data_IF_711912110087
#
_entry.id   IF_711912110087
#
_cell.length_a   1.000
_cell.length_b   1.000
_cell.length_c   1.000
_cell.angle_alpha   90.00
_cell.angle_beta   90.00
_cell.angle_gamma   90.00
#
_symmetry.space_group_name_H-M   'P 1'
#
loop_
_entity.id
_entity.type
_entity.pdbx_description
1 polymer ?
#
# COMPACT_ATOMS: atom_id res chain seq x y z
N UNK A 1 33.75 -29.22 -101.16
CA UNK A 1 32.86 -28.11 -101.49
C UNK A 1 33.35 -26.63 -100.58
N UNK A 2 32.65 -25.46 -101.06
CA UNK A 2 33.09 -24.33 -100.43
C UNK A 2 34.41 -23.88 -99.79
N UNK A 3 34.54 -22.78 -100.20
CA UNK A 3 36.20 -21.98 -99.65
C UNK A 3 35.46 -20.44 -99.41
N UNK A 4 36.20 -19.88 -98.62
CA UNK A 4 36.81 -18.49 -98.07
C UNK A 4 36.90 -18.37 -96.76
N UNK A 5 38.66 -17.69 -97.07
CA UNK A 5 39.11 -16.43 -97.13
C UNK A 5 39.15 -15.37 -96.22
N UNK A 6 39.23 -15.03 -95.25
CA UNK A 6 40.22 -13.92 -95.12
C UNK A 6 41.03 -13.51 -93.52
N UNK A 7 41.61 -12.84 -93.49
CA UNK A 7 42.97 -12.56 -93.87
C UNK A 7 43.98 -12.72 -92.62
N UNK A 8 45.67 -12.65 -93.44
CA UNK A 8 47.01 -12.74 -92.84
C UNK A 8 47.38 -11.09 -92.60
N UNK A 9 48.22 -11.21 -91.29
CA UNK A 9 49.35 -10.64 -91.61
C UNK A 9 50.42 -10.23 -90.26
N UNK A 10 51.15 -11.44 -90.45
CA UNK A 10 52.58 -11.50 -89.47
C UNK A 10 53.74 -10.47 -90.19
N UNK A 11 54.30 -9.95 -89.68
CA UNK A 11 55.66 -9.73 -89.46
C UNK A 11 56.48 -8.98 -88.11
N UNK A 12 56.99 -10.04 -87.95
CA UNK A 12 58.46 -9.31 -86.82
C UNK A 12 59.56 -8.27 -87.84
N UNK A 13 60.18 -7.42 -87.27
CA UNK A 13 61.17 -7.25 -87.72
C UNK A 13 62.65 -6.38 -87.29
N UNK A 14 63.30 -7.97 -86.54
CA UNK A 14 64.72 -7.71 -86.26
C UNK A 14 65.42 -7.49 -87.82
N UNK A 15 66.35 -5.88 -87.71
CA UNK A 15 67.63 -6.25 -88.04
C UNK A 15 68.07 -4.39 -87.90
N UNK A 16 69.19 -4.18 -88.14
CA UNK A 16 70.50 -3.50 -88.78
C UNK A 16 70.79 -2.00 -87.76
N UNK A 17 71.64 -2.14 -87.05
CA UNK A 17 72.53 -1.51 -86.80
C UNK A 17 73.05 -0.46 -88.06
N UNK A 18 73.16 0.59 -87.87
CA UNK A 18 74.27 1.82 -88.48
C UNK A 18 74.31 2.95 -87.75
N UNK A 19 75.19 3.26 -87.21
CA UNK A 19 75.76 4.63 -87.56
C UNK A 19 75.61 5.88 -86.23
N UNK A 20 76.53 6.18 -85.76
CA UNK A 20 76.58 7.32 -85.04
C UNK A 20 76.27 8.67 -85.14
N UNK A 21 75.48 9.23 -84.14
CA UNK A 21 75.68 10.81 -84.11
C UNK A 21 74.65 11.61 -82.98
N UNK A 22 74.30 12.77 -82.14
CA UNK A 22 74.84 12.70 -81.26
C UNK A 22 73.12 13.19 -80.34
N UNK A 23 72.39 13.65 -79.14
CA UNK A 23 72.19 14.04 -78.59
C UNK A 23 70.73 14.24 -78.92
N UNK A 24 69.57 14.09 -78.77
CA UNK A 24 68.51 14.66 -78.48
C UNK A 24 66.77 13.74 -77.73
N UNK A 25 66.70 14.36 -76.55
CA UNK A 25 65.98 13.48 -75.73
C UNK A 25 64.15 12.87 -76.12
N UNK A 26 64.67 12.29 -76.53
CA UNK A 26 63.19 11.94 -77.80
C UNK A 26 62.05 12.37 -76.64
N UNK A 27 60.99 12.75 -77.71
CA UNK A 27 59.35 12.91 -77.07
C UNK A 27 58.91 11.83 -76.33
N UNK A 28 59.06 10.65 -76.77
CA UNK A 28 58.75 9.52 -76.29
C UNK A 28 59.42 9.13 -74.94
N UNK A 29 60.03 9.82 -74.21
CA UNK A 29 60.50 9.69 -72.42
C UNK A 29 59.66 10.23 -72.03
N UNK A 30 59.70 11.81 -72.33
CA UNK A 30 58.53 12.54 -71.34
C UNK A 30 56.82 12.13 -71.48
N UNK A 31 56.43 11.46 -72.54
CA UNK A 31 55.08 10.48 -72.89
C UNK A 31 54.95 9.60 -71.59
N UNK A 32 56.33 8.68 -71.64
CA UNK A 32 55.97 7.52 -70.79
C UNK A 32 55.83 8.14 -69.07
N UNK A 33 56.97 9.34 -69.07
CA UNK A 33 56.64 9.81 -67.74
C UNK A 33 55.28 10.37 -67.41
N UNK A 34 54.64 11.38 -68.65
CA UNK A 34 53.70 11.66 -68.32
C UNK A 34 52.60 10.74 -68.11
N UNK A 35 52.46 9.71 -68.77
CA UNK A 35 51.18 8.45 -68.46
C UNK A 35 51.70 7.73 -67.37
N UNK A 36 52.62 7.87 -66.97
CA UNK A 36 53.35 7.21 -65.35
C UNK A 36 52.57 8.30 -63.86
N UNK A 37 52.88 9.65 -64.27
CA UNK A 37 52.37 10.29 -63.34
C UNK A 37 51.02 10.40 -63.25
N UNK A 38 50.26 10.39 -64.42
CA UNK A 38 48.33 10.38 -64.66
C UNK A 38 48.01 9.37 -63.74
N UNK A 39 48.75 8.01 -63.74
CA UNK A 39 48.05 6.94 -63.53
C UNK A 39 48.49 6.94 -61.43
N UNK A 40 49.78 7.69 -61.42
CA UNK A 40 50.28 7.43 -60.37
C UNK A 40 49.02 8.86 -59.65
N UNK A 41 49.01 9.86 -59.47
CA UNK A 41 47.79 10.69 -59.77
C UNK A 41 46.33 10.51 -59.12
N UNK A 42 46.20 9.39 -60.58
CA UNK A 42 45.09 8.80 -60.29
C UNK A 42 44.47 8.13 -58.68
N UNK A 43 45.90 7.28 -59.17
CA UNK A 43 46.07 6.05 -57.69
C UNK A 43 45.66 6.80 -56.16
N UNK A 44 46.62 8.05 -56.85
CA UNK A 44 46.57 9.02 -55.31
C UNK A 44 45.47 9.18 -54.92
N UNK A 45 44.68 9.93 -56.05
CA UNK A 45 42.92 10.48 -55.64
C UNK A 45 42.23 9.27 -55.21
N UNK A 46 42.21 7.82 -55.87
CA UNK A 46 41.32 6.75 -55.30
C UNK A 46 41.77 6.42 -53.99
N UNK A 47 42.74 6.56 -53.75
CA UNK A 47 43.15 6.44 -51.86
C UNK A 47 42.43 7.56 -50.91
N UNK A 48 42.99 8.74 -51.28
CA UNK A 48 42.31 9.55 -50.95
C UNK A 48 40.91 9.38 -50.66
N UNK A 49 39.82 9.17 -51.41
CA UNK A 49 38.71 9.34 -51.37
C UNK A 49 38.62 7.58 -50.56
N UNK A 50 38.85 6.96 -51.05
CA UNK A 50 38.71 5.95 -49.63
C UNK A 50 39.21 6.08 -48.43
N UNK A 51 40.15 7.25 -48.35
CA UNK A 51 40.14 7.23 -46.76
C UNK A 51 39.58 8.45 -46.30
N UNK A 52 38.72 8.81 -47.04
CA UNK A 52 38.10 9.99 -47.22
C UNK A 52 36.72 9.22 -46.31
N UNK A 53 36.41 8.45 -47.20
CA UNK A 53 34.67 7.29 -47.24
C UNK A 53 35.69 6.84 -45.57
N UNK A 54 36.18 6.07 -45.38
CA UNK A 54 36.41 5.01 -44.28
C UNK A 54 36.97 5.88 -43.23
N UNK A 55 37.32 7.40 -42.72
CA UNK A 55 37.30 8.21 -41.90
C UNK A 55 36.64 9.67 -42.13
N UNK A 56 36.00 9.41 -42.88
CA UNK A 56 35.30 10.63 -42.83
C UNK A 56 33.84 10.92 -42.92
N UNK A 57 33.58 9.88 -42.39
CA UNK A 57 32.11 9.83 -41.46
C UNK A 57 32.26 11.22 -40.25
N UNK A 58 31.95 12.02 -39.79
CA UNK A 58 31.88 13.02 -39.30
C UNK A 58 31.61 12.34 -37.82
N UNK A 59 33.04 12.62 -36.82
CA UNK A 59 32.76 12.21 -35.28
C UNK A 59 31.57 13.61 -34.94
N UNK A 60 30.85 14.80 -35.62
CA UNK A 60 29.73 15.14 -35.53
C UNK A 60 28.44 14.80 -35.24
N UNK A 61 28.02 13.54 -35.97
CA UNK A 61 27.10 12.92 -35.34
C UNK A 61 26.90 12.23 -34.19
N UNK A 62 27.96 11.81 -33.38
CA UNK A 62 27.65 10.86 -31.84
C UNK A 62 28.10 12.12 -30.99
N UNK A 63 28.91 13.33 -31.25
CA UNK A 63 28.32 14.43 -30.41
C UNK A 63 27.37 15.58 -30.51
N UNK A 64 26.83 15.61 -31.61
CA UNK A 64 25.36 16.79 -31.68
C UNK A 64 24.04 15.63 -31.11
N UNK A 65 24.39 13.87 -30.99
CA UNK A 65 23.83 12.93 -30.27
C UNK A 65 23.53 13.20 -29.18
N UNK A 66 25.11 13.06 -28.26
CA UNK A 66 24.96 13.47 -27.21
C UNK A 66 24.52 14.44 -26.57
N UNK A 67 24.78 15.73 -27.06
CA UNK A 67 24.27 16.94 -26.76
C UNK A 67 22.47 16.98 -26.65
N UNK A 68 22.21 16.56 -27.57
CA UNK A 68 20.84 16.37 -27.32
C UNK A 68 19.92 15.84 -27.05
N UNK A 69 20.65 14.71 -26.12
CA UNK A 69 19.96 13.46 -25.01
C UNK A 69 20.61 14.20 -23.70
N UNK A 70 21.97 14.98 -23.67
CA UNK A 70 22.06 15.67 -22.01
C UNK A 70 21.16 16.94 -22.09
N UNK A 71 20.52 17.97 -23.24
CA UNK A 71 19.46 19.29 -23.38
C UNK A 71 18.23 18.34 -23.11
N UNK A 72 17.68 17.06 -23.44
CA UNK A 72 16.68 16.24 -23.06
C UNK A 72 16.90 15.97 -21.48
N UNK A 73 17.63 15.53 -21.14
CA UNK A 73 18.03 15.10 -19.86
C UNK A 73 18.05 16.11 -18.90
N UNK A 74 18.81 17.29 -19.57
CA UNK A 74 18.72 18.92 -18.19
C UNK A 74 17.27 19.44 -18.42
N UNK A 75 16.65 19.58 -19.53
CA UNK A 75 15.35 19.62 -19.50
C UNK A 75 14.09 18.65 -18.20
N UNK A 76 14.05 17.20 -18.77
CA UNK A 76 13.50 16.84 -17.62
C UNK A 76 13.69 16.57 -16.41
N UNK A 77 15.40 16.83 -15.96
CA UNK A 77 15.04 17.72 -14.40
C UNK A 77 15.32 18.19 -13.93
N UNK A 78 15.65 19.33 -15.18
CA UNK A 78 14.78 20.86 -14.75
C UNK A 78 13.08 21.36 -14.34
N UNK A 79 12.40 20.36 -14.88
CA UNK A 79 10.67 20.26 -14.98
C UNK A 79 10.66 19.72 -13.87
N UNK A 80 11.23 18.37 -13.42
CA UNK A 80 11.62 17.34 -11.68
C UNK A 80 11.49 18.00 -10.69
N UNK A 81 12.73 19.30 -10.80
CA UNK A 81 13.57 20.01 -9.97
C UNK A 81 12.33 21.05 -9.49
N UNK A 82 11.66 21.65 -10.42
CA UNK A 82 10.21 22.81 -10.64
C UNK A 82 8.83 21.81 -9.82
N UNK A 83 8.86 20.37 -10.26
CA UNK A 83 7.73 20.43 -9.46
C UNK A 83 7.92 20.07 -8.18
N UNK A 84 9.06 19.42 -7.84
CA UNK A 84 9.78 19.12 -6.20
C UNK A 84 9.84 20.45 -5.24
N UNK A 85 9.64 21.50 -6.47
CA UNK A 85 9.84 22.58 -5.53
C UNK A 85 8.66 22.92 -4.93
N UNK A 86 7.64 23.13 -5.76
CA UNK A 86 6.44 23.01 -5.56
C UNK A 86 6.19 22.31 -4.24
N UNK A 87 5.83 21.48 -4.74
CA UNK A 87 5.41 19.75 -3.69
C UNK A 87 6.19 20.43 -2.12
N UNK A 88 7.27 20.49 -2.36
CA UNK A 88 7.79 21.06 -0.96
C UNK A 88 7.30 22.19 -1.01
N UNK A 89 7.09 22.73 -1.34
CA UNK A 89 6.27 24.71 -0.72
C UNK A 89 4.18 23.95 -0.68
N UNK A 90 3.71 23.49 -0.76
CA UNK A 90 2.84 22.91 -1.13
C UNK A 90 2.36 21.73 0.41
N UNK A 91 3.36 20.77 0.70
CA UNK A 91 3.92 20.24 2.14
C UNK A 91 3.98 21.09 3.12
N UNK A 92 5.00 22.19 2.91
CA UNK A 92 5.16 23.08 4.38
C UNK A 92 3.98 24.11 4.63
N UNK A 93 3.09 24.36 3.64
CA UNK A 93 2.23 24.86 3.73
C UNK A 93 1.47 24.22 4.74
N UNK A 94 0.67 23.13 4.24
CA UNK A 94 0.11 21.85 5.31
C UNK A 94 0.47 21.65 6.33
N UNK A 95 2.06 21.78 7.17
CA UNK A 95 2.54 21.18 7.86
C UNK A 95 2.16 22.63 8.55
N UNK A 96 2.59 23.41 8.33
CA UNK A 96 2.18 25.03 9.58
C UNK A 96 0.67 25.13 9.59
N UNK A 97 0.05 24.40 8.52
CA UNK A 97 -1.45 24.38 8.73
C UNK A 97 -2.10 23.89 10.09
N UNK A 98 -1.60 22.47 9.97
CA UNK A 98 -1.33 21.20 11.38
C UNK A 98 -0.62 21.54 12.25
N UNK A 99 0.31 22.68 12.13
CA UNK A 99 0.90 22.63 13.57
C UNK A 99 0.13 23.88 13.83
N UNK A 100 -0.45 25.19 13.52
CA UNK A 100 -1.09 25.98 14.21
C UNK A 100 -3.02 25.49 14.64
N UNK A 101 -3.27 24.09 13.97
CA UNK A 101 -4.61 23.23 14.27
C UNK A 101 -4.20 22.55 15.33
N UNK A 102 -3.28 22.31 15.64
CA UNK A 102 -2.12 21.29 17.10
C UNK A 102 -2.52 22.74 18.05
N UNK A 103 -1.94 23.37 18.19
CA UNK A 103 -1.62 24.60 18.97
C UNK A 103 -2.88 25.18 19.33
N UNK A 104 -3.68 24.98 17.98
CA UNK A 104 -5.59 25.49 18.54
C UNK A 104 -6.09 24.56 19.57
N UNK A 105 -6.09 23.36 19.33
CA UNK A 105 -6.49 22.21 19.72
C UNK A 105 -5.93 22.04 21.42
N UNK A 106 -4.77 22.29 21.45
CA UNK A 106 -3.41 22.02 22.70
C UNK A 106 -4.86 23.17 23.72
N UNK A 107 -4.77 24.79 23.62
CA UNK A 107 -5.33 25.56 23.97
C UNK A 107 -6.91 25.18 24.50
N UNK A 108 -7.80 24.50 23.63
CA UNK A 108 -8.86 23.79 23.61
C UNK A 108 -8.96 22.74 24.71
N UNK A 109 -7.83 21.86 24.76
CA UNK A 109 -7.87 20.78 26.05
C UNK A 109 -7.18 21.19 26.96
N UNK A 110 -6.11 22.63 27.12
CA UNK A 110 -6.23 22.92 28.39
C UNK A 110 -7.75 24.07 28.94
N UNK A 111 -8.18 24.46 28.41
CA UNK A 111 -9.68 24.91 28.48
C UNK A 111 -10.45 24.11 29.19
N UNK A 112 -10.68 22.86 28.65
CA UNK A 112 -11.72 21.81 29.10
C UNK A 112 -11.30 21.20 30.56
N UNK A 113 -9.60 21.04 30.73
CA UNK A 113 -9.45 20.32 31.46
C UNK A 113 -9.47 21.63 32.77
N UNK A 114 -9.53 22.87 32.96
CA UNK A 114 -9.52 24.04 33.82
C UNK A 114 -11.47 23.99 33.73
N UNK A 115 -11.76 23.84 32.91
CA UNK A 115 -13.90 23.96 33.41
C UNK A 115 -13.99 22.10 34.42
N UNK A 116 -13.49 21.32 33.87
CA UNK A 116 -13.37 20.05 34.12
C UNK A 116 -13.12 20.38 36.16
N UNK A 117 -11.92 20.47 36.27
CA UNK A 117 -11.91 21.13 37.67
C UNK A 117 -12.68 21.95 38.45
N UNK A 118 -12.97 23.09 37.70
CA UNK A 118 -13.79 23.85 38.29
C UNK A 118 -15.35 23.10 38.19
N UNK A 119 -15.67 22.25 37.68
CA UNK A 119 -16.54 21.37 37.77
C UNK A 119 -16.94 20.70 38.88
N UNK A 120 -15.86 19.49 38.91
CA UNK A 120 -15.15 18.92 40.43
C UNK A 120 -15.82 19.73 41.65
N UNK A 121 -15.34 21.25 41.65
CA UNK A 121 -15.14 22.00 42.93
C UNK A 121 -16.47 22.45 43.28
N UNK A 122 -17.23 22.59 42.14
CA UNK A 122 -19.00 23.18 42.04
C UNK A 122 -19.56 21.99 42.72
N UNK A 123 -19.26 20.51 42.11
CA UNK A 123 -19.97 19.65 42.36
C UNK A 123 -19.20 18.62 43.88
N UNK A 124 -18.18 19.42 45.02
CA UNK A 124 -18.19 19.32 46.29
C UNK A 124 -19.01 20.11 46.89
N UNK A 125 -18.72 21.37 46.41
CA UNK A 125 -19.62 22.50 47.10
C UNK A 125 -21.15 22.41 46.79
N UNK A 126 -21.79 21.88 46.25
CA UNK A 126 -23.01 21.18 45.84
C UNK A 126 -23.24 20.38 46.88
N UNK A 127 -22.30 18.91 46.86
CA UNK A 127 -22.50 18.07 48.26
C UNK A 127 -22.07 18.53 49.33
N UNK A 128 -21.71 19.61 49.89
CA UNK A 128 -21.52 20.17 51.05
C UNK A 128 -23.18 20.93 51.47
N UNK A 129 -23.47 22.06 50.37
CA UNK A 129 -24.78 22.66 50.66
C UNK A 129 -26.16 21.33 50.76
N UNK A 130 -26.01 20.36 50.42
CA UNK A 130 -26.93 19.29 50.53
C UNK A 130 -26.93 18.87 51.58
N UNK A 131 -25.99 18.62 52.18
CA UNK A 131 -25.31 17.94 53.96
C UNK A 131 -26.27 19.03 54.62
N UNK A 132 -25.36 20.37 54.69
CA UNK A 132 -26.09 21.45 55.60
C UNK A 132 -27.84 21.47 55.46
N UNK A 133 -28.23 21.67 54.16
CA UNK A 133 -29.89 21.44 53.59
C UNK A 133 -30.26 20.19 54.76
N UNK A 134 -29.69 18.75 54.37
CA UNK A 134 -30.15 17.53 55.68
C UNK A 134 -30.43 18.42 56.87
N UNK A 135 -29.33 18.97 57.25
CA UNK A 135 -29.03 19.11 58.92
C UNK A 135 -30.06 20.30 59.07
N UNK A 136 -30.35 21.21 58.47
CA UNK A 136 -31.49 21.99 58.57
C UNK A 136 -32.42 21.66 58.62
N UNK A 137 -33.07 21.41 57.73
CA UNK A 137 -34.09 20.13 57.68
C UNK A 137 -34.98 19.29 59.11
N UNK A 138 -33.70 18.56 59.62
CA UNK A 138 -33.80 17.71 60.31
C UNK A 138 -33.89 19.04 61.83
N UNK A 139 -33.70 19.98 62.05
CA UNK A 139 -33.87 20.66 62.88
C UNK A 139 -35.25 21.48 62.77
N UNK A 140 -36.26 21.48 61.59
CA UNK A 140 -37.13 22.18 61.59
C UNK A 140 -38.24 20.82 62.00
N UNK A 141 -38.08 19.45 61.96
CA UNK A 141 -38.98 18.98 62.32
C UNK A 141 -39.41 18.93 64.22
N UNK A 142 -39.03 20.18 64.54
CA UNK A 142 -39.44 19.91 65.64
C UNK A 142 -40.24 21.22 66.51
N UNK A 143 -40.79 21.86 65.05
CA UNK A 143 -42.01 22.82 65.51
C UNK A 143 -43.47 22.36 65.37
N UNK A 144 -44.17 22.78 66.39
CA UNK A 144 -45.48 23.02 66.69
C UNK A 144 -46.51 23.04 65.98
N UNK A 145 -47.40 22.23 64.83
CA UNK A 145 -48.20 22.50 64.24
C UNK A 145 -49.41 23.71 64.72
N UNK A 146 -49.41 25.09 64.11
CA UNK A 146 -50.33 25.81 64.10
C UNK A 146 -52.06 25.13 63.37
N UNK A 147 -53.09 25.44 63.88
CA UNK A 147 -54.69 25.08 63.50
C UNK A 147 -54.69 25.71 61.86
N UNK A 148 -55.54 24.68 61.41
CA UNK A 148 -56.09 24.71 60.49
C UNK A 148 -57.51 25.79 60.20
N UNK A 149 -57.53 26.82 59.42
CA UNK A 149 -58.61 27.31 59.72
C UNK A 149 -59.79 26.89 58.13
N UNK A 150 -61.42 27.11 58.29
CA UNK A 150 -62.12 25.93 57.22
C UNK A 150 -62.03 27.23 55.63
N UNK A 151 -62.18 26.33 54.94
CA UNK A 151 -62.54 26.61 53.23
C UNK A 151 -63.18 28.19 52.90
N UNK A 152 -62.73 29.00 52.62
CA UNK A 152 -63.00 29.98 51.80
C UNK A 152 -63.63 29.26 50.61
N UNK A 153 -65.30 29.79 50.59
CA UNK A 153 -66.04 29.35 49.22
C UNK A 153 -65.14 30.43 48.06
N UNK A 154 -64.58 28.88 47.70
CA UNK A 154 -63.67 30.01 46.38
C UNK A 154 -64.53 30.39 45.15
N UNK A 155 -64.35 31.92 44.86
CA UNK A 155 -65.31 32.25 43.51
C UNK A 155 -64.75 31.50 42.19
N UNK A 156 -66.23 31.04 41.63
CA UNK A 156 -66.24 30.73 40.05
C UNK A 156 -65.31 31.15 39.12
N UNK A 157 -64.58 32.46 39.54
CA UNK A 157 -63.94 32.87 38.46
C UNK A 157 -61.57 32.54 39.29
N UNK A 158 -62.09 32.48 40.49
CA UNK A 158 -60.54 31.78 40.76
C UNK A 158 -60.56 30.35 40.56
N UNK A 159 -61.76 29.68 40.55
CA UNK A 159 -61.52 28.43 39.89
C UNK A 159 -61.08 28.26 38.83
N UNK A 160 -61.40 29.40 37.38
CA UNK A 160 -61.15 29.09 36.07
C UNK A 160 -59.77 29.62 35.92
N UNK A 161 -59.24 30.58 36.79
CA UNK A 161 -57.85 31.07 36.72
C UNK A 161 -56.83 29.95 37.28
N UNK A 162 -57.41 29.08 38.85
CA UNK A 162 -56.15 28.35 38.55
C UNK A 162 -56.42 27.23 37.80
N UNK A 163 -57.79 26.72 37.12
CA UNK A 163 -57.72 25.68 35.85
C UNK A 163 -56.65 25.98 34.80
N UNK A 164 -57.00 27.74 34.16
CA UNK A 164 -55.97 27.89 33.53
C UNK A 164 -54.40 27.83 33.63
N UNK A 165 -54.45 28.37 34.74
CA UNK A 165 -52.74 28.14 35.44
C UNK A 165 -52.33 26.21 35.34
N UNK A 166 -52.87 25.50 35.84
CA UNK A 166 -53.03 23.91 35.72
C UNK A 166 -52.50 23.79 34.40
N UNK A 167 -53.49 24.14 33.34
CA UNK A 167 -53.22 23.72 31.82
C UNK A 167 -51.78 24.27 31.39
N UNK A 168 -51.68 25.42 32.49
CA UNK A 168 -50.20 26.14 31.40
C UNK A 168 -48.80 25.42 32.44
N UNK A 169 -49.43 25.23 33.29
CA UNK A 169 -48.33 23.71 34.29
C UNK A 169 -48.51 23.19 33.41
N UNK A 170 -49.17 22.37 32.78
CA UNK A 170 -49.26 21.13 31.91
C UNK A 170 -48.45 21.42 30.82
N UNK A 171 -48.32 22.13 29.82
CA UNK A 171 -48.11 22.22 28.83
C UNK A 171 -46.62 22.67 28.92
N UNK A 172 -46.34 23.58 29.73
CA UNK A 172 -44.75 23.94 29.97
C UNK A 172 -43.86 22.45 30.43
N UNK A 173 -44.68 21.64 31.54
CA UNK A 173 -44.30 20.09 31.57
C UNK A 173 -43.72 19.22 30.42
N UNK A 174 -44.95 19.07 29.51
CA UNK A 174 -44.98 18.23 28.39
C UNK A 174 -43.40 19.08 27.34
N UNK A 175 -43.54 20.52 27.65
CA UNK A 175 -42.82 21.31 26.34
C UNK A 175 -41.03 20.69 26.92
N UNK A 176 -41.15 20.68 28.38
CA UNK A 176 -40.21 20.81 28.96
C UNK A 176 -39.75 18.96 28.84
N UNK A 177 -40.14 18.16 29.54
CA UNK A 177 -40.17 16.46 28.36
C UNK A 177 -39.81 16.13 27.05
N UNK A 178 -40.38 17.18 26.16
CA UNK A 178 -39.89 17.13 24.67
C UNK A 178 -38.54 17.39 25.21
N UNK A 179 -38.47 18.82 25.60
CA UNK A 179 -37.06 19.17 25.44
C UNK A 179 -35.88 18.05 25.99
N UNK A 180 -36.04 17.34 26.90
CA UNK A 180 -35.29 16.56 27.42
C UNK A 180 -35.16 15.45 26.79
N UNK A 181 -36.17 14.43 26.32
CA UNK A 181 -36.15 13.63 25.25
C UNK A 181 -34.94 14.05 24.04
N UNK A 182 -35.31 15.01 23.63
CA UNK A 182 -34.88 15.34 22.14
C UNK A 182 -33.41 15.21 22.62
N UNK A 183 -32.58 16.34 23.81
CA UNK A 183 -31.25 16.66 24.11
C UNK A 183 -31.21 15.41 24.35
N UNK A 184 -31.58 14.14 25.04
CA UNK A 184 -31.14 12.77 25.59
C UNK A 184 -30.87 12.28 24.37
N UNK A 185 -31.85 12.26 23.33
CA UNK A 185 -31.57 11.32 22.39
C UNK A 185 -30.21 12.12 21.29
N UNK A 186 -30.00 13.36 21.33
CA UNK A 186 -28.90 14.18 20.40
C UNK A 186 -27.69 13.16 21.11
N UNK A 187 -27.58 14.08 22.60
CA UNK A 187 -26.46 13.15 23.45
C UNK A 187 -25.99 11.66 23.10
N UNK A 188 -26.87 10.76 23.18
CA UNK A 188 -26.52 9.46 22.62
C UNK A 188 -26.33 9.67 21.54
N UNK A 189 -26.55 10.28 19.95
CA UNK A 189 -26.58 10.06 18.66
C UNK A 189 -25.11 10.67 18.95
N UNK A 190 -24.52 11.64 19.67
CA UNK A 190 -23.27 12.27 19.50
C UNK A 190 -22.47 11.10 20.37
N UNK A 191 -22.63 11.10 21.05
CA UNK A 191 -21.52 9.74 22.00
C UNK A 191 -21.64 8.57 20.98
N UNK A 192 -22.63 8.45 20.32
CA UNK A 192 -22.38 6.75 19.37
C UNK A 192 -21.60 7.35 17.91
N UNK A 193 -21.56 8.69 17.78
CA UNK A 193 -20.33 9.03 16.71
C UNK A 193 -19.44 8.76 17.32
N UNK A 194 -18.99 9.61 18.20
CA UNK A 194 -17.66 9.49 18.82
C UNK A 194 -16.79 8.56 19.20
N UNK A 195 -18.09 7.33 19.82
CA UNK A 195 -17.39 5.90 19.96
C UNK A 195 -16.72 5.15 18.34
N UNK A 196 -17.72 5.50 17.23
CA UNK A 196 -17.34 5.00 16.25
C UNK A 196 -16.30 5.87 15.34
N UNK A 197 -16.13 7.06 15.71
CA UNK A 197 -15.01 7.70 15.31
C UNK A 197 -13.88 7.47 15.83
N UNK A 198 -13.95 7.41 17.17
CA UNK A 198 -12.85 6.72 18.16
C UNK A 198 -12.27 5.55 17.32
N UNK A 199 -13.24 4.54 17.19
CA UNK A 199 -12.61 3.34 16.66
C UNK A 199 -12.24 3.51 15.29
N UNK A 200 -12.88 4.31 14.43
CA UNK A 200 -11.93 3.98 13.44
C UNK A 200 -10.61 4.80 13.28
N UNK A 201 -10.47 5.97 14.16
CA UNK A 201 -9.22 6.02 14.69
C UNK A 201 -7.94 4.74 15.24
N UNK A 202 -8.63 4.49 15.88
CA UNK A 202 -7.94 3.56 16.55
C UNK A 202 -7.41 2.28 15.40
N UNK A 203 -8.50 1.71 14.44
CA UNK A 203 -7.94 1.29 13.16
C UNK A 203 -6.87 2.01 12.31
N UNK A 204 -6.77 3.06 12.22
CA UNK A 204 -6.33 3.79 11.08
C UNK A 204 -4.78 3.61 11.97
N UNK A 205 -4.88 4.00 13.18
CA UNK A 205 -3.49 3.92 13.71
C UNK A 205 -2.66 2.64 14.29
N UNK A 206 -3.56 1.73 14.33
CA UNK A 206 -3.25 0.52 14.16
C UNK A 206 -2.59 0.20 12.56
N UNK A 207 -3.22 0.27 11.90
CA UNK A 207 -2.72 0.01 10.21
C UNK A 207 -1.57 0.64 10.28
N UNK A 208 -1.27 2.05 10.12
CA UNK A 208 0.18 2.94 10.22
C UNK A 208 0.90 2.74 10.82
N UNK A 209 1.02 2.10 12.25
CA UNK A 209 2.00 1.08 12.78
C UNK A 209 2.56 -0.01 12.13
N UNK A 210 1.25 -0.94 11.63
CA UNK A 210 2.09 -2.01 11.00
C UNK A 210 2.57 -1.76 9.58
N UNK A 211 2.15 -1.06 8.76
CA UNK A 211 3.16 -0.17 8.02
C UNK A 211 3.95 0.41 7.95
N UNK A 212 4.22 1.04 8.97
CA UNK A 212 5.57 1.64 9.36
C UNK A 212 6.54 0.42 9.92
N UNK A 213 5.83 -0.50 10.43
CA UNK A 213 6.86 -1.47 11.10
C UNK A 213 7.50 -2.37 9.42
N UNK A 214 6.42 -2.58 8.63
CA UNK A 214 6.91 -3.30 7.25
C UNK A 214 7.87 -2.55 6.57
N UNK A 215 7.90 -1.29 6.42
CA UNK A 215 8.22 -0.38 6.09
C UNK A 215 9.93 -0.61 6.40
N UNK A 216 10.27 -0.33 8.01
CA UNK A 216 11.14 -0.06 8.21
C UNK A 216 12.16 -1.62 8.29
N UNK A 217 11.68 -2.74 8.40
CA UNK A 217 12.16 -4.17 8.26
C UNK A 217 12.44 -4.03 6.74
N UNK A 218 11.36 -3.92 5.48
CA UNK A 218 11.94 -3.96 4.37
C UNK A 218 13.48 -3.59 3.93
N UNK A 219 13.09 -1.72 4.80
CA UNK A 219 14.32 -0.83 4.67
C UNK A 219 15.72 -1.60 5.12
N UNK A 220 15.71 -2.76 6.49
CA UNK A 220 16.91 -3.21 6.98
C UNK A 220 17.34 -4.75 6.50
N UNK A 221 16.27 -5.30 5.52
CA UNK A 221 16.48 -6.35 4.92
C UNK A 221 17.24 -6.14 3.91
N UNK A 222 16.51 -5.47 2.95
CA UNK A 222 17.38 -4.60 2.30
C UNK A 222 18.94 -4.47 2.03
N UNK A 223 19.22 -3.50 3.53
CA UNK A 223 20.52 -3.13 4.00
C UNK A 223 21.03 -3.88 3.91
N UNK A 224 20.71 -5.19 4.42
CA UNK A 224 21.57 -6.18 5.27
C UNK A 224 21.97 -7.34 3.57
N UNK A 225 21.04 -7.24 2.64
CA UNK A 225 21.29 -8.13 1.48
C UNK A 225 22.06 -7.07 0.87
N UNK A 226 22.03 -5.83 0.38
CA UNK A 226 23.11 -4.84 -0.70
C UNK A 226 24.55 -4.70 -0.06
N UNK A 227 24.03 -4.39 1.58
CA UNK A 227 25.88 -3.99 1.83
C UNK A 227 26.46 -5.21 3.24
N UNK A 228 25.89 -6.26 2.87
CA UNK A 228 26.27 -6.99 4.07
C UNK A 228 26.56 -8.40 2.57
N UNK A 229 25.80 -8.39 2.52
CA UNK A 229 25.69 -10.92 1.79
C UNK A 229 26.11 -10.25 0.33
N UNK A 230 25.91 -9.25 -0.33
CA UNK A 230 25.91 -8.97 -1.46
C UNK A 230 27.98 -8.32 -1.80
N UNK A 231 28.06 -6.99 -0.93
CA UNK A 231 29.21 -6.49 -0.74
C UNK A 231 30.63 -7.52 -0.52
N UNK A 232 30.07 -8.49 0.60
CA UNK A 232 31.02 -9.70 0.46
C UNK A 232 31.40 -10.61 -0.19
N UNK A 233 29.95 -10.50 -1.58
CA UNK A 233 30.27 -11.58 -2.62
C UNK A 233 31.19 -10.71 -3.39
N UNK A 234 31.80 -9.57 -3.03
CA UNK A 234 32.25 -9.10 -4.64
C UNK A 234 34.17 -8.97 -4.05
N UNK A 235 34.36 -9.07 -2.53
CA UNK A 235 35.64 -9.14 -2.62
C UNK A 235 36.27 -10.12 -3.11
N UNK A 236 36.21 -11.48 -3.56
CA UNK A 236 37.45 -12.09 -4.20
C UNK A 236 37.37 -11.35 -5.56
N UNK A 237 36.79 -10.66 -6.51
CA UNK A 237 37.19 -9.89 -7.32
C UNK A 237 38.03 -8.63 -7.17
N UNK A 238 37.70 -7.97 -5.99
CA UNK A 238 39.03 -6.98 -5.14
C UNK A 238 40.31 -7.80 -5.28
N UNK A 239 40.10 -9.16 -4.68
CA UNK A 239 41.37 -9.77 -4.23
C UNK A 239 42.52 -10.33 -5.55
N UNK A 240 41.19 -10.70 -6.29
CA UNK A 240 41.64 -11.14 -8.22
C UNK A 240 42.43 -9.72 -8.64
N UNK A 241 41.79 -8.60 -8.80
CA UNK A 241 42.46 -7.60 -9.30
C UNK A 241 43.73 -7.00 -8.48
N UNK A 242 43.53 -6.97 -7.05
CA UNK A 242 45.15 -6.82 -6.52
C UNK A 242 46.17 -7.53 -6.73
N UNK A 243 46.02 -8.95 -7.02
CA UNK A 243 46.51 -9.68 -7.30
C UNK A 243 46.67 -9.93 -8.81
N UNK A 244 46.63 -9.65 -9.66
CA UNK A 244 46.38 -8.53 -11.19
C UNK A 244 47.24 -7.53 -11.36
N UNK A 245 47.23 -6.55 -10.38
CA UNK A 245 48.07 -5.61 -10.64
C UNK A 245 49.40 -5.94 -9.95
N UNK A 246 49.85 -6.76 -8.53
CA UNK A 246 50.87 -6.90 -8.56
C UNK A 246 51.31 -7.69 -9.34
N UNK A 247 50.88 -8.52 -10.08
CA UNK A 247 51.99 -9.08 -11.31
C UNK A 247 52.10 -8.48 -12.51
N UNK A 248 51.27 -7.27 -12.73
CA UNK A 248 52.02 -6.34 -13.94
C UNK A 248 52.83 -5.37 -13.31
N UNK A 249 52.74 -5.03 -12.15
CA UNK A 249 53.99 -4.38 -11.75
C UNK A 249 55.32 -5.28 -11.34
N UNK A 250 55.35 -6.50 -11.22
CA UNK A 250 56.65 -7.14 -11.31
C UNK A 250 56.57 -7.55 -12.94
N UNK A 251 55.94 -7.36 -13.66
CA UNK A 251 56.54 -8.09 -15.08
C UNK A 251 57.74 -6.38 -16.04
N UNK A 252 57.87 -5.83 -15.58
CA UNK A 252 58.75 -4.26 -15.77
C UNK A 252 59.59 -4.05 -14.64
N UNK A 253 60.83 -5.07 -14.44
CA UNK A 253 61.65 -4.73 -13.35
C UNK A 253 62.23 -3.27 -13.60
N UNK A 254 62.21 -2.34 -12.58
CA UNK A 254 62.69 -1.10 -12.29
C UNK A 254 63.86 -0.49 -13.21
N UNK A 255 64.73 -1.99 -13.32
CA UNK A 255 66.12 -1.80 -14.26
C UNK A 255 66.15 -2.05 -15.23
N UNK A 256 65.58 -2.11 -15.83
CA UNK A 256 64.96 -1.91 -17.43
C UNK A 256 64.63 -0.50 -17.95
N UNK A 257 65.85 0.35 -17.85
CA UNK A 257 65.87 1.51 -18.51
C UNK A 257 66.41 1.52 -20.27
N UNK A 258 65.11 1.06 -20.95
CA UNK A 258 65.74 1.06 -22.48
C UNK A 258 66.09 2.35 -23.12
N UNK A 259 67.74 2.69 -23.14
CA UNK A 259 68.26 3.35 -23.57
C UNK A 259 67.58 4.07 -24.95
N UNK A 260 66.66 4.23 -25.40
CA UNK A 260 66.17 4.95 -26.65
C UNK A 260 67.09 6.00 -27.36
N UNK A 261 67.93 5.55 -28.15
CA UNK A 261 68.92 6.62 -28.49
C UNK A 261 68.61 7.20 -30.04
N UNK A 262 67.42 6.43 -30.32
CA UNK A 262 66.96 6.62 -31.75
C UNK A 262 65.84 7.48 -31.82
N UNK A 263 65.31 8.56 -32.68
CA UNK A 263 64.44 9.53 -32.88
C UNK A 263 62.98 8.74 -32.95
N UNK A 264 63.54 7.60 -34.17
CA UNK A 264 61.83 7.06 -34.61
C UNK A 264 61.64 6.06 -34.15
N UNK A 265 62.58 5.33 -32.77
CA UNK A 265 62.44 4.02 -31.91
C UNK A 265 61.64 4.79 -30.59
N UNK A 266 62.03 6.40 -30.65
CA UNK A 266 60.72 6.92 -29.25
C UNK A 266 59.38 7.74 -29.59
N UNK A 267 59.34 7.84 -31.41
CA UNK A 267 58.22 7.90 -32.02
C UNK A 267 57.45 6.48 -31.71
N UNK A 268 58.00 5.59 -32.13
CA UNK A 268 57.26 3.74 -31.87
C UNK A 268 57.09 3.57 -30.18
N UNK A 269 57.45 4.07 -29.32
CA UNK A 269 57.00 4.01 -27.66
C UNK A 269 55.87 4.78 -27.70
N UNK A 270 56.18 5.77 -28.52
CA UNK A 270 54.80 7.21 -27.70
C UNK A 270 53.72 6.88 -28.48
N UNK A 271 53.36 5.86 -29.50
CA UNK A 271 52.54 5.58 -30.45
C UNK A 271 52.07 4.36 -29.40
N UNK A 272 53.02 3.16 -29.00
CA UNK A 272 52.80 2.45 -28.27
C UNK A 272 51.93 2.15 -26.61
N UNK A 273 52.50 3.74 -25.96
CA UNK A 273 52.06 3.69 -24.93
C UNK A 273 50.51 4.69 -24.92
N UNK A 274 50.65 5.33 -25.96
CA UNK A 274 49.15 5.92 -26.45
C UNK A 274 48.35 5.02 -26.50
N UNK A 275 48.42 3.83 -27.66
CA UNK A 275 47.73 2.86 -27.82
C UNK A 275 47.47 2.30 -26.55
N UNK A 276 48.08 1.71 -25.46
CA UNK A 276 48.02 0.93 -24.38
C UNK A 276 46.99 1.54 -23.32
N UNK A 277 47.53 2.73 -23.27
CA UNK A 277 46.39 3.99 -22.58
C UNK A 277 45.17 4.04 -23.04
N UNK A 278 44.99 4.18 -24.37
CA UNK A 278 43.25 4.15 -25.20
C UNK A 278 43.03 2.97 -24.65
N UNK A 279 43.96 1.91 -25.30
CA UNK A 279 43.00 0.60 -24.80
C UNK A 279 42.80 0.39 -23.82
N UNK A 280 43.59 0.57 -22.19
CA UNK A 280 43.15 0.25 -20.83
C UNK A 280 41.79 1.50 -20.36
N UNK A 281 42.01 2.74 -20.73
CA UNK A 281 40.70 3.86 -20.65
C UNK A 281 39.23 2.91 -21.54
N UNK A 282 39.45 1.88 -22.61
CA UNK A 282 38.47 1.28 -23.19
C UNK A 282 38.00 0.40 -23.15
N UNK A 283 38.71 -0.17 -22.09
CA UNK A 283 38.94 -1.36 -21.35
C UNK A 283 38.35 -1.00 -20.11
N UNK A 284 38.66 -0.19 -19.40
CA UNK A 284 37.98 0.51 -18.18
C UNK A 284 36.46 1.17 -18.53
N UNK A 285 35.77 1.94 -19.30
CA UNK A 285 34.99 2.42 -19.49
C UNK A 285 33.87 1.19 -20.13
N UNK A 286 34.13 -0.01 -20.19
CA UNK A 286 33.29 -1.31 -21.08
C UNK A 286 33.01 -1.66 -19.64
N UNK A 287 34.28 -1.77 -18.95
CA UNK A 287 34.44 -3.07 -17.68
C UNK A 287 33.09 -1.72 -16.36
N UNK A 288 33.17 0.01 -15.98
CA UNK A 288 32.67 0.68 -15.67
C UNK A 288 30.87 -0.08 -16.20
N UNK A 289 30.67 0.27 -17.46
CA UNK A 289 29.11 0.10 -17.60
C UNK A 289 28.51 -1.01 -17.46
N UNK A 290 29.09 -2.17 -17.33
CA UNK A 290 28.91 -3.63 -16.77
C UNK A 290 28.70 -3.51 -15.53
N UNK A 291 29.93 -3.16 -15.16
CA UNK A 291 29.60 -3.07 -13.16
C UNK A 291 27.86 -2.05 -13.11
N UNK A 292 28.05 -1.29 -13.57
CA UNK A 292 26.43 -0.09 -13.69
C UNK A 292 25.68 -0.94 -13.73
N UNK A 293 25.78 -1.67 -14.94
CA UNK A 293 24.50 -2.20 -14.94
C UNK A 293 23.78 -3.37 -14.71
N UNK A 294 25.05 -4.12 -13.84
CA UNK A 294 24.94 -5.27 -12.95
C UNK A 294 24.41 -4.69 -11.66
N UNK A 295 25.09 -3.55 -11.28
CA UNK A 295 24.65 -3.21 -9.68
C UNK A 295 23.28 -2.59 -9.56
N UNK A 296 22.36 -1.71 -10.78
CA UNK A 296 21.42 -1.41 -11.11
C UNK A 296 20.56 -2.44 -10.84
N UNK A 297 20.43 -3.95 -11.71
CA UNK A 297 20.39 -5.09 -11.67
C UNK A 297 20.03 -5.51 -10.70
N UNK A 298 21.32 -5.86 -9.51
CA UNK A 298 21.41 -6.40 -8.56
C UNK A 298 20.76 -5.41 -7.53
N UNK A 299 20.54 -4.44 -7.60
CA UNK A 299 19.79 -3.08 -6.40
C UNK A 299 18.47 -3.44 -6.85
N UNK A 300 17.61 -3.51 -8.00
CA UNK A 300 16.07 -3.65 -7.94
C UNK A 300 15.81 -4.96 -7.43
N UNK A 301 16.74 -5.88 -7.78
CA UNK A 301 16.31 -7.44 -7.95
C UNK A 301 16.39 -7.76 -5.93
N UNK A 302 17.42 -7.18 -5.14
CA UNK A 302 17.25 -7.34 -4.03
C UNK A 302 15.91 -6.39 -3.42
N UNK A 303 15.80 -4.98 -3.69
CA UNK A 303 14.71 -4.52 -3.12
C UNK A 303 13.48 -5.28 -3.82
N UNK A 304 13.02 -5.81 -4.52
CA UNK A 304 11.89 -6.38 -5.09
C UNK A 304 11.45 -7.81 -4.10
N UNK A 305 13.00 -8.88 -3.67
CA UNK A 305 13.21 -9.52 -3.04
C UNK A 305 12.65 -9.37 -1.64
N UNK A 306 13.38 -8.16 -0.88
CA UNK A 306 13.37 -7.86 0.47
C UNK A 306 11.81 -7.21 0.38
N UNK A 307 11.09 -6.76 -0.57
CA UNK A 307 10.02 -6.19 -0.47
C UNK A 307 9.15 -7.44 -0.29
N UNK A 308 9.19 -8.41 -1.19
CA UNK A 308 8.42 -10.03 -0.74
C UNK A 308 8.55 -10.54 -0.03
N UNK A 309 9.49 -10.73 0.72
CA UNK A 309 10.45 -11.81 1.76
C UNK A 309 9.25 -10.74 3.13
N UNK A 310 9.32 -9.85 3.11
CA UNK A 310 8.72 -9.26 4.19
C UNK A 310 7.26 -8.95 4.28
N UNK A 311 6.89 -9.16 3.11
CA UNK A 311 5.29 -8.87 2.60
C UNK A 311 4.74 -10.51 3.02
N UNK A 312 5.17 -11.36 2.83
CA UNK A 312 4.79 -13.15 2.51
C UNK A 312 5.02 -13.46 4.13
N UNK A 313 5.83 -13.26 5.36
CA UNK A 313 6.24 -13.22 6.51
C UNK A 313 5.02 -12.22 7.12
N UNK A 314 4.79 -10.93 6.42
CA UNK A 314 3.12 -10.82 7.41
C UNK A 314 2.37 -11.11 6.93
N UNK A 315 2.04 -11.84 5.49
CA UNK A 315 0.86 -12.57 4.97
C UNK A 315 0.45 -13.65 5.92
N UNK A 316 1.73 -14.55 6.24
CA UNK A 316 1.76 -15.05 7.14
C UNK A 316 1.36 -15.59 8.79
N UNK A 317 1.85 -14.57 8.93
CA UNK A 317 1.12 -14.10 10.37
C UNK A 317 -0.05 -13.36 10.56
N UNK A 318 -0.44 -12.70 9.74
CA UNK A 318 -1.80 -12.14 9.42
C UNK A 318 -3.00 -13.48 9.13
N UNK A 319 -2.67 -14.23 8.42
CA UNK A 319 -3.39 -15.84 8.07
C UNK A 319 -3.71 -16.44 9.44
N UNK A 320 -2.25 -17.32 9.79
CA UNK A 320 -2.32 -17.75 11.01
C UNK A 320 -2.91 -16.84 12.14
N UNK A 321 -3.04 -15.63 12.52
CA UNK A 321 -4.04 -15.40 13.75
C UNK A 321 -5.46 -14.90 13.03
N UNK A 322 -6.04 -14.63 11.99
CA UNK A 322 -7.09 -14.97 11.19
C UNK A 322 -7.42 -16.43 11.53
N UNK A 323 -6.99 -17.79 11.21
CA UNK A 323 -7.29 -18.67 11.51
C UNK A 323 -7.67 -19.12 13.17
N UNK A 324 -6.50 -18.76 14.03
CA UNK A 324 -6.76 -18.84 15.26
C UNK A 324 -8.05 -18.08 15.85
N UNK A 325 -7.88 -16.88 15.56
CA UNK A 325 -9.24 -16.20 16.19
C UNK A 325 -10.87 -16.65 15.35
N UNK A 326 -10.56 -16.99 14.30
CA UNK A 326 -11.87 -18.07 13.77
C UNK A 326 -11.98 -19.03 14.39
N UNK A 327 -11.02 -19.89 14.61
CA UNK A 327 -11.01 -21.13 15.68
C UNK A 327 -11.82 -20.90 16.96
N UNK A 328 -11.11 -19.66 17.98
CA UNK A 328 -11.53 -19.50 18.79
C UNK A 328 -13.62 -19.17 19.06
N UNK A 329 -13.61 -18.10 17.23
CA UNK A 329 -15.33 -17.88 17.85
C UNK A 329 -16.14 -18.88 17.26
N UNK A 330 -15.83 -19.79 16.46
CA UNK A 330 -16.46 -20.96 16.45
C UNK A 330 -16.52 -21.47 17.61
N UNK A 331 -15.45 -22.26 18.32
CA UNK A 331 -15.63 -22.24 19.37
C UNK A 331 -16.60 -21.78 20.55
N UNK A 332 -16.57 -20.43 20.60
CA UNK A 332 -17.28 -20.01 21.52
C UNK A 332 -18.83 -19.82 21.13
N UNK A 333 -18.97 -19.97 19.65
CA UNK A 333 -20.58 -19.66 19.26
C UNK A 333 -20.80 -21.13 19.40
N UNK A 334 -20.21 -22.18 19.29
CA UNK A 334 -20.68 -23.84 19.60
C UNK A 334 -20.96 -23.61 21.17
N UNK A 335 -20.03 -22.95 21.93
CA UNK A 335 -20.15 -23.15 23.46
C UNK A 335 -21.07 -22.61 23.80
N UNK A 336 -22.08 -21.23 22.97
CA UNK A 336 -22.90 -20.91 23.44
C UNK A 336 -24.56 -21.26 23.07
N UNK A 337 -24.33 -21.72 21.38
CA UNK A 337 -24.97 -22.76 21.09
C UNK A 337 -25.82 -24.10 21.65
N UNK A 338 -24.93 -24.65 22.55
CA UNK A 338 -24.93 -25.82 23.08
C UNK A 338 -25.98 -25.23 24.50
N UNK A 339 -25.13 -24.10 24.92
CA UNK A 339 -25.71 -23.52 26.60
C UNK A 339 -27.09 -22.67 25.89
N UNK A 340 -27.93 -22.96 24.79
CA UNK A 340 -28.68 -22.00 24.69
C UNK A 340 -29.66 -23.35 24.72
N UNK A 341 -29.58 -24.13 23.81
CA UNK A 341 -30.10 -25.39 23.42
C UNK A 341 -30.32 -26.14 25.04
N UNK A 342 -29.38 -26.07 25.75
CA UNK A 342 -29.80 -26.61 27.21
C UNK A 342 -30.50 -26.11 28.02
N UNK A 343 -30.54 -24.47 27.68
CA UNK A 343 -32.10 -23.69 28.59
C UNK A 343 -32.95 -24.14 27.51
N UNK A 344 -33.19 -24.58 26.77
CA UNK A 344 -34.37 -24.76 25.84
C UNK A 344 -34.99 -25.71 26.57
N UNK A 345 -34.07 -27.07 26.01
CA UNK A 345 -34.50 -28.35 26.56
C UNK A 345 -34.93 -28.22 28.10
N UNK A 346 -34.40 -28.06 29.54
CA UNK A 346 -34.90 -27.22 30.46
C UNK A 346 -35.58 -26.83 30.70
N UNK A 347 -36.18 -25.78 29.80
CA UNK A 347 -37.68 -24.96 29.85
C UNK A 347 -39.00 -25.71 29.18
N UNK A 348 -38.66 -26.64 28.17
CA UNK A 348 -39.68 -27.45 27.80
C UNK A 348 -39.58 -28.40 28.61
N UNK A 349 -39.18 -29.09 29.28
CA UNK A 349 -39.10 -30.40 30.16
C UNK A 349 -39.79 -29.86 31.47
N UNK A 350 -39.36 -28.78 31.88
CA UNK A 350 -40.49 -27.67 32.98
C UNK A 350 -41.79 -27.60 32.70
N UNK A 351 -42.34 -27.69 31.56
CA UNK A 351 -43.37 -27.17 30.96
C UNK A 351 -44.00 -28.85 30.87
N UNK A 352 -43.78 -29.60 30.55
CA UNK A 352 -44.10 -31.12 30.05
C UNK A 352 -44.36 -31.42 31.53
N UNK A 353 -43.52 -31.35 32.63
CA UNK A 353 -44.30 -31.52 34.14
C UNK A 353 -44.70 -30.58 34.56
N UNK A 354 -45.27 -29.55 34.45
CA UNK A 354 -46.23 -29.01 34.73
C UNK A 354 -47.74 -29.80 33.97
N UNK A 355 -47.42 -29.40 33.08
CA UNK A 355 -48.76 -29.98 31.92
C UNK A 355 -49.40 -31.58 32.54
N UNK A 356 -48.23 -32.12 32.93
CA UNK A 356 -48.88 -33.47 33.30
C UNK A 356 -49.42 -33.83 34.84
N UNK A 357 -48.93 -32.62 36.16
CA UNK A 357 -49.55 -32.23 36.84
C UNK A 357 -50.65 -31.53 36.64
N UNK A 358 -50.84 -30.45 35.85
CA UNK A 358 -52.15 -29.87 36.06
C UNK A 358 -53.53 -30.73 35.11
N UNK A 359 -52.60 -32.09 34.06
CA UNK A 359 -53.63 -33.00 33.56
C UNK A 359 -53.82 -34.10 34.71
N UNK A 360 -53.10 -34.53 35.94
CA UNK A 360 -53.64 -35.00 37.01
C UNK A 360 -54.46 -34.62 38.35
N UNK A 361 -54.23 -33.18 38.17
CA UNK A 361 -55.23 -32.46 38.98
C UNK A 361 -56.57 -32.31 38.09
N UNK A 362 -56.63 -32.46 37.65
CA UNK A 362 -57.63 -32.05 36.34
C UNK A 362 -58.71 -33.39 36.43
N UNK A 363 -57.84 -34.67 36.31
CA UNK A 363 -58.75 -35.87 36.12
C UNK A 363 -59.09 -36.14 37.94
N UNK A 364 -58.29 -35.68 39.12
CA UNK A 364 -58.76 -35.60 40.54
C UNK A 364 -59.91 -34.94 40.58
N UNK A 365 -59.92 -33.43 39.63
CA UNK A 365 -61.13 -32.81 39.97
C UNK A 365 -62.58 -33.26 39.16
N UNK A 366 -62.21 -34.15 38.44
CA UNK A 366 -63.17 -34.86 37.36
C UNK A 366 -63.85 -35.89 38.33
N UNK A 367 -62.73 -36.52 38.87
CA UNK A 367 -63.18 -37.87 40.11
C UNK A 367 -64.50 -37.25 40.66
N UNK A 368 -64.14 -36.69 41.76
CA UNK A 368 -64.57 -35.65 42.78
C UNK A 368 -66.03 -34.97 42.27
N UNK A 369 -66.15 -34.60 41.20
CA UNK A 369 -67.07 -34.52 40.87
C UNK A 369 -67.90 -35.02 40.04
N UNK A 370 -67.38 -36.57 39.72
CA UNK A 370 -68.53 -37.49 39.28
C UNK A 370 -69.25 -38.23 41.00
N UNK A 371 -68.35 -37.95 41.69
CA UNK A 371 -69.07 -38.23 42.99
C UNK A 371 -70.17 -37.67 43.64
N UNK A 372 -70.10 -36.48 43.39
CA UNK A 372 -71.19 -35.64 43.52
C UNK A 372 -72.76 -35.62 42.51
N UNK A 373 -72.49 -35.99 42.15
CA UNK A 373 -73.66 -37.09 41.05
C UNK A 373 -74.36 -38.20 41.13
N UNK A 374 -75.62 -37.89 41.91
CA UNK A 374 -76.20 -39.35 42.05
C UNK A 374 -77.12 -39.52 40.64
N UNK A 375 -77.40 -40.88 40.68
CA UNK A 375 -77.38 -41.80 39.52
C UNK A 375 -79.39 -41.43 39.23
N UNK A 376 -79.20 -41.31 38.08
CA UNK A 376 -80.55 -41.16 37.44
C UNK A 376 -80.67 -41.39 35.96
N UNK A 377 -81.54 -42.19 35.57
CA UNK A 377 -81.52 -43.10 33.94
C UNK A 377 -82.07 -42.32 32.78
N UNK A 378 -82.35 -42.57 31.80
CA UNK A 378 -82.88 -42.85 30.86
C UNK A 378 -82.41 -42.61 29.56
N UNK A 379 -82.59 -43.88 28.61
CA UNK A 379 -82.16 -43.61 27.15
C UNK A 379 -82.99 -42.75 26.09
N UNK A 380 -82.45 -42.51 25.09
CA UNK A 380 -82.97 -41.58 24.13
C UNK A 380 -81.68 -41.25 23.12
N UNK A 381 -81.74 -42.48 22.00
CA UNK A 381 -81.41 -42.11 20.48
C UNK A 381 -82.50 -40.79 19.74
N UNK A 382 -81.89 -40.00 18.44
CA UNK A 382 -81.72 -40.90 17.89
C UNK A 382 -80.03 -40.38 17.03
N UNK A 383 -80.31 -41.07 15.52
CA UNK A 383 -79.43 -41.10 14.58
C UNK A 383 -79.01 -39.83 13.83
N UNK A 384 -77.90 -40.39 12.89
CA UNK A 384 -77.47 -39.65 11.64
C UNK A 384 -76.94 -38.14 11.42
N UNK A 385 -75.62 -38.07 10.98
CA UNK A 385 -75.08 -37.27 10.30
C UNK A 385 -73.45 -37.08 10.22
N UNK A 386 -73.10 -38.24 9.24
CA UNK A 386 -71.55 -37.79 9.07
C UNK A 386 -71.89 -36.88 7.59
N UNK A 387 -70.23 -36.30 7.16
CA UNK A 387 -68.93 -37.00 7.10
C UNK A 387 -67.59 -35.73 7.39
N UNK A 388 -66.67 -36.45 7.71
CA UNK A 388 -65.36 -36.24 6.48
C UNK A 388 -64.32 -36.80 7.57
N UNK A 389 -63.82 -37.45 6.55
CA UNK A 389 -61.94 -38.33 6.93
C UNK A 389 -61.30 -37.22 6.40
N UNK A 390 -60.51 -36.82 6.25
CA UNK A 390 -58.57 -36.84 5.83
C UNK A 390 -57.75 -35.94 6.43
N UNK A 391 -56.35 -36.33 6.66
CA UNK A 391 -55.49 -36.29 6.89
C UNK A 391 -54.43 -35.20 6.50
N UNK A 392 -53.79 -34.62 7.58
CA UNK A 392 -52.74 -33.95 7.25
C UNK A 392 -51.22 -34.29 8.50
N UNK A 393 -50.27 -35.79 8.04
CA UNK A 393 -49.13 -34.89 7.43
C UNK A 393 -48.43 -34.81 8.03
N UNK A 394 -47.50 -35.35 8.36
CA UNK A 394 -45.36 -35.78 8.24
C UNK A 394 -45.67 -35.20 7.24
N UNK A 395 -44.49 -34.17 7.16
CA UNK A 395 -43.75 -33.78 6.46
C UNK A 395 -42.53 -33.43 6.84
N UNK A 396 -41.65 -34.65 6.36
CA UNK A 396 -40.07 -34.11 6.49
C UNK A 396 -39.75 -33.44 5.07
N UNK A 397 -39.21 -32.14 5.34
CA UNK A 397 -38.17 -31.68 4.43
C UNK A 397 -37.15 -30.94 5.04
N UNK A 398 -35.79 -31.15 4.80
CA UNK A 398 -35.10 -30.73 4.07
C UNK A 398 -33.92 -29.44 4.59
N UNK A 399 -33.26 -29.21 4.80
CA UNK A 399 -31.44 -29.71 4.43
C UNK A 399 -31.55 -28.97 3.65
N UNK A 400 -31.18 -27.77 3.29
CA UNK A 400 -30.30 -26.94 2.33
C UNK A 400 -28.89 -26.63 2.60
N UNK A 401 -27.79 -26.65 2.08
CA UNK A 401 -26.50 -26.42 2.30
C UNK A 401 -26.06 -24.88 1.91
N UNK A 402 -25.96 -24.48 2.82
CA UNK A 402 -25.05 -22.96 2.84
C UNK A 402 -24.13 -23.13 1.71
N UNK A 403 -24.22 -22.84 0.63
CA UNK A 403 -22.78 -22.80 -0.36
C UNK A 403 -21.66 -21.96 -0.01
N UNK A 404 -20.29 -22.44 0.25
CA UNK A 404 -19.39 -21.16 -0.20
C UNK A 404 -19.63 -20.66 -1.51
N UNK A 405 -19.10 -19.02 -1.10
CA UNK A 405 -18.89 -18.35 -2.43
C UNK A 405 -17.52 -17.73 -1.74
N UNK A 406 -16.25 -18.88 -2.23
CA UNK A 406 -15.06 -17.65 -2.49
C UNK A 406 -15.23 -16.23 -3.43
N UNK A 407 -14.99 -15.11 -2.74
CA UNK A 407 -14.54 -14.28 -3.71
C UNK A 407 -12.91 -14.25 -4.38
N UNK A 408 -12.85 -14.85 -5.51
CA UNK A 408 -11.87 -14.39 -6.13
C UNK A 408 -11.72 -12.99 -6.73
N UNK A 409 -10.70 -12.08 -6.14
CA UNK A 409 -10.24 -11.04 -6.77
C UNK A 409 -8.92 -11.19 -7.25
N UNK A 410 -8.68 -10.75 -9.01
CA UNK A 410 -7.86 -10.86 -9.60
C UNK A 410 -7.14 -9.38 -9.56
#
# INVERSE_FOLDING_TARGET
>A
MYSSSYSRAKLGLESREKLHKPKGKSCGYYMKIFLFFSSLIQSLIIVSLVLFLIYGQPEKTAEEQRVKELELGFNVLSENNVRLRKEKGELGAKLAAHTAEKAALEKVMLKLKTDVNNTEDLRKKVMACERDRFMANSKLAQCPSRPAHPPTVMSNNELKVLQSHNNQQRELINLLQLNFTQMVQDLRQERDSVLKNRDVYLGEATMLRRESSMLREQLSTYTRKCKEDFASSLIGIQTVTKKFLEKINNVFPPHLTFHLTCRGQNEQLEKIKSSCTNLSTDIENKFQLYLDNVGNTVTTIQFQSSQLEVQNKYLNITLQQCEHKHSEAVAKATKDLDLQQKRYDNEVERLLIEQNRLREEKLQIGRELQKLTPPNSKAGSPNTGSPQTAPQQVRSYGGTPGSSKTLTVG
#
